data_IF_197182446232
#
_entry.id   IF_197182446232
#
_cell.length_a   1.000
_cell.length_b   1.000
_cell.length_c   1.000
_cell.angle_alpha   90.00
_cell.angle_beta   90.00
_cell.angle_gamma   90.00
#
_symmetry.space_group_name_H-M   'P 1'
#
loop_
_entity.id
_entity.type
_entity.pdbx_description
1 polymer ?
#
# COMPACT_ATOMS: atom_id res chain seq x y z
N UNK A 1 63.12 -31.43 -38.92
CA UNK A 1 61.75 -31.56 -38.79
C UNK A 1 61.08 -31.31 -37.58
N UNK A 2 61.95 -30.32 -36.59
CA UNK A 2 62.12 -29.62 -35.64
C UNK A 2 60.78 -28.18 -35.66
N UNK A 3 62.22 -27.40 -36.93
CA UNK A 3 61.60 -26.06 -36.77
C UNK A 3 60.59 -26.07 -37.99
N UNK A 4 59.52 -26.89 -38.62
CA UNK A 4 58.89 -26.92 -39.40
C UNK A 4 57.10 -26.76 -38.75
N UNK A 5 57.55 -27.77 -36.91
CA UNK A 5 56.35 -28.06 -35.82
C UNK A 5 55.97 -26.31 -34.87
N UNK A 6 57.47 -25.64 -34.87
CA UNK A 6 57.76 -24.34 -34.00
C UNK A 6 56.88 -22.85 -35.09
N UNK A 7 56.97 -22.73 -36.16
CA UNK A 7 55.98 -22.23 -37.31
C UNK A 7 53.92 -22.34 -37.13
N UNK A 8 54.22 -23.99 -36.96
CA UNK A 8 52.88 -24.32 -37.03
C UNK A 8 52.23 -24.10 -35.93
N UNK A 9 52.55 -23.83 -34.45
CA UNK A 9 52.21 -23.42 -33.55
C UNK A 9 52.27 -21.82 -32.77
N UNK A 10 52.99 -21.34 -33.54
CA UNK A 10 52.93 -19.79 -33.95
C UNK A 10 52.27 -19.54 -35.03
N UNK A 11 51.66 -20.11 -36.02
CA UNK A 11 50.23 -19.10 -36.62
C UNK A 11 49.13 -19.82 -36.59
N UNK A 12 48.80 -20.67 -35.49
CA UNK A 12 47.68 -20.99 -34.77
C UNK A 12 47.23 -20.45 -33.51
N UNK A 13 48.35 -19.66 -32.83
CA UNK A 13 48.56 -18.62 -32.05
C UNK A 13 47.97 -17.68 -32.43
N UNK A 14 48.66 -16.95 -33.72
CA UNK A 14 48.69 -16.01 -34.13
C UNK A 14 47.07 -15.86 -34.89
N UNK A 15 46.71 -17.10 -35.40
CA UNK A 15 44.99 -16.91 -35.69
C UNK A 15 43.99 -17.14 -34.58
N UNK A 16 44.16 -17.69 -33.42
CA UNK A 16 43.32 -17.32 -32.28
C UNK A 16 43.32 -16.14 -31.71
N UNK A 17 44.66 -15.35 -31.42
CA UNK A 17 44.76 -13.80 -31.06
C UNK A 17 43.53 -12.82 -32.42
N UNK A 18 43.97 -13.04 -33.50
CA UNK A 18 43.22 -12.31 -34.31
C UNK A 18 41.60 -12.58 -34.17
N UNK A 19 41.28 -14.02 -34.19
CA UNK A 19 39.81 -14.25 -34.04
C UNK A 19 38.93 -13.90 -32.67
N UNK A 20 39.67 -13.61 -31.56
CA UNK A 20 39.59 -13.06 -30.33
C UNK A 20 39.26 -11.42 -30.43
N UNK A 21 40.55 -11.13 -31.17
CA UNK A 21 40.25 -9.59 -31.43
C UNK A 21 38.66 -8.88 -32.27
N UNK A 22 38.69 -10.16 -33.42
CA UNK A 22 37.43 -9.65 -34.59
C UNK A 22 36.08 -9.66 -33.50
N UNK A 23 35.84 -10.97 -32.47
CA UNK A 23 35.08 -11.53 -31.57
C UNK A 23 34.68 -9.97 -30.81
N UNK A 24 35.75 -9.78 -30.21
CA UNK A 24 35.69 -8.13 -29.28
C UNK A 24 35.10 -7.30 -29.85
N UNK A 25 35.50 -6.62 -31.17
CA UNK A 25 35.04 -5.48 -32.10
C UNK A 25 34.02 -5.76 -32.39
N UNK A 26 33.34 -6.61 -32.54
CA UNK A 26 31.74 -7.08 -32.89
C UNK A 26 31.14 -7.10 -31.58
N UNK A 27 31.49 -6.87 -30.66
CA UNK A 27 30.94 -7.21 -29.13
C UNK A 27 30.77 -5.38 -28.96
N UNK A 28 31.49 -4.59 -29.32
CA UNK A 28 31.84 -3.41 -28.89
C UNK A 28 30.61 -2.59 -29.76
N UNK A 29 30.50 -2.78 -31.27
CA UNK A 29 29.50 -2.25 -32.20
C UNK A 29 28.15 -2.91 -32.08
N UNK A 30 28.12 -3.45 -30.78
CA UNK A 30 26.35 -4.19 -30.45
C UNK A 30 26.16 -3.09 -29.38
N UNK A 31 27.04 -2.68 -28.86
CA UNK A 31 26.93 -1.95 -27.64
C UNK A 31 27.04 -0.63 -27.57
N UNK A 32 27.60 0.07 -28.92
CA UNK A 32 27.50 1.66 -29.09
C UNK A 32 26.62 2.21 -30.29
N UNK A 33 25.79 1.40 -30.77
CA UNK A 33 24.59 2.09 -31.69
C UNK A 33 23.72 3.16 -30.92
N UNK A 34 23.87 4.27 -30.85
CA UNK A 34 22.93 5.64 -30.44
C UNK A 34 21.49 5.57 -31.04
N UNK A 35 21.03 5.07 -31.06
CA UNK A 35 19.55 4.87 -31.84
C UNK A 35 18.72 4.62 -31.19
N UNK A 36 18.14 5.25 -30.23
CA UNK A 36 16.78 5.41 -29.46
C UNK A 36 16.99 6.03 -27.98
N UNK A 37 17.69 7.31 -27.89
CA UNK A 37 17.54 8.26 -26.81
C UNK A 37 16.53 8.91 -26.84
N UNK A 38 15.69 9.75 -26.97
CA UNK A 38 14.88 10.76 -26.93
C UNK A 38 15.13 11.88 -27.09
N UNK A 39 14.08 12.03 -28.34
CA UNK A 39 13.71 13.68 -28.68
C UNK A 39 11.98 13.83 -28.05
N UNK A 40 12.13 14.11 -26.67
CA UNK A 40 11.63 15.11 -25.80
C UNK A 40 11.53 16.39 -26.49
N UNK A 41 10.48 16.76 -27.26
CA UNK A 41 10.32 18.07 -27.41
C UNK A 41 8.83 18.63 -26.82
N UNK A 42 9.74 19.72 -26.06
CA UNK A 42 9.10 20.73 -25.42
C UNK A 42 10.04 22.23 -25.81
N UNK A 43 9.42 22.86 -26.47
CA UNK A 43 10.09 24.20 -26.67
C UNK A 43 8.88 24.81 -27.53
N UNK A 44 8.25 25.74 -26.94
CA UNK A 44 7.63 27.09 -26.75
C UNK A 44 8.85 27.77 -27.51
N UNK A 45 8.31 28.18 -29.20
CA UNK A 45 8.48 29.61 -29.95
C UNK A 45 8.22 29.52 -31.06
N UNK A 46 7.16 29.15 -32.00
CA UNK A 46 6.34 30.27 -33.07
C UNK A 46 7.41 30.26 -33.99
N UNK A 47 7.60 29.87 -35.09
CA UNK A 47 8.12 30.56 -36.99
C UNK A 47 6.59 29.47 -37.58
N UNK A 48 5.83 30.52 -37.70
CA UNK A 48 4.96 31.64 -38.67
C UNK A 48 4.93 30.48 -40.09
N UNK A 49 5.83 29.95 -40.21
CA UNK A 49 5.98 29.54 -41.24
C UNK A 49 4.92 28.00 -41.95
N UNK A 50 4.15 27.63 -40.52
CA UNK A 50 3.53 26.46 -40.36
C UNK A 50 2.28 26.89 -41.05
N UNK A 51 1.82 27.43 -40.71
CA UNK A 51 0.80 28.27 -40.42
C UNK A 51 -0.67 29.13 -41.49
N UNK A 52 0.60 29.30 -42.51
CA UNK A 52 -0.35 29.55 -43.86
C UNK A 52 -0.93 28.66 -44.49
N UNK A 53 -0.82 27.22 -44.13
CA UNK A 53 -1.48 26.12 -44.48
C UNK A 53 -1.95 24.61 -44.00
N UNK A 54 -2.77 25.59 -43.01
CA UNK A 54 -3.73 24.54 -42.00
C UNK A 54 -4.85 25.62 -42.67
N UNK A 55 -5.80 25.14 -43.57
CA UNK A 55 -6.87 25.71 -44.22
C UNK A 55 -7.52 26.86 -42.96
N UNK A 56 -8.38 28.47 -43.74
CA UNK A 56 -9.32 29.04 -42.56
C UNK A 56 -9.97 27.82 -41.93
N UNK A 57 -9.96 28.00 -40.33
CA UNK A 57 -10.32 27.68 -39.69
C UNK A 57 -12.09 27.84 -39.50
N UNK A 58 -13.08 27.01 -40.49
CA UNK A 58 -14.11 27.17 -40.60
C UNK A 58 -14.52 27.09 -38.80
N UNK A 59 -14.59 28.74 -38.34
CA UNK A 59 -14.74 28.53 -36.60
C UNK A 59 -16.44 28.25 -36.71
N UNK A 60 -16.79 26.96 -35.71
CA UNK A 60 -18.21 26.44 -35.70
C UNK A 60 -18.00 26.37 -34.11
N UNK A 61 -18.75 27.52 -33.35
CA UNK A 61 -18.55 27.69 -32.16
C UNK A 61 -19.71 26.89 -31.05
N UNK A 62 -20.59 26.34 -31.61
CA UNK A 62 -21.02 25.70 -30.59
C UNK A 62 -21.06 23.90 -31.25
N UNK A 63 -20.62 23.46 -32.10
CA UNK A 63 -19.92 22.62 -32.83
C UNK A 63 -21.10 21.50 -33.75
N UNK A 64 -22.02 22.25 -33.93
CA UNK A 64 -23.50 21.50 -34.67
C UNK A 64 -22.68 20.88 -36.39
N UNK A 65 -21.95 21.65 -37.02
CA UNK A 65 -21.55 20.81 -38.14
C UNK A 65 -21.42 21.76 -39.01
N UNK A 66 -22.23 23.17 -38.47
CA UNK A 66 -22.26 23.85 -39.66
C UNK A 66 -21.08 25.31 -39.17
N UNK A 67 -20.83 25.79 -39.83
CA UNK A 67 -19.72 27.20 -39.68
C UNK A 67 -20.16 28.16 -39.23
N UNK A 68 -19.77 28.96 -38.38
CA UNK A 68 -20.34 29.77 -37.71
C UNK A 68 -20.88 31.16 -39.40
N UNK A 69 -20.16 31.03 -40.59
CA UNK A 69 -20.32 31.74 -41.36
C UNK A 69 -21.91 31.26 -42.29
N UNK A 70 -21.82 30.00 -42.17
CA UNK A 70 -23.07 29.05 -42.44
C UNK A 70 -24.25 28.63 -42.21
N UNK A 71 -23.70 28.97 -40.65
CA UNK A 71 -24.99 28.95 -39.11
C UNK A 71 -25.73 29.78 -39.17
N UNK A 72 -27.34 29.32 -38.89
CA UNK A 72 -28.49 30.34 -38.56
C UNK A 72 -28.54 30.64 -37.25
N UNK A 73 -27.58 29.56 -35.97
CA UNK A 73 -27.37 30.07 -34.73
C UNK A 73 -26.28 29.54 -34.15
N UNK A 74 -25.02 30.53 -34.58
CA UNK A 74 -23.73 30.07 -34.29
C UNK A 74 -23.01 29.70 -32.75
N UNK A 75 -24.00 30.22 -32.17
CA UNK A 75 -24.19 29.68 -30.26
C UNK A 75 -24.69 28.71 -29.71
N UNK A 76 -25.86 28.30 -30.80
CA UNK A 76 -26.61 27.74 -30.47
C UNK A 76 -27.18 25.99 -31.04
N UNK A 77 -26.74 24.98 -30.67
CA UNK A 77 -26.51 23.48 -31.31
C UNK A 77 -27.95 23.21 -31.91
N UNK A 78 -28.24 23.31 -33.27
CA UNK A 78 -28.94 23.53 -33.88
C UNK A 78 -28.86 22.43 -35.72
N UNK A 79 -28.42 21.02 -35.82
CA UNK A 79 -28.07 20.67 -36.82
C UNK A 79 -28.58 20.30 -37.72
N UNK A 80 -30.00 20.34 -37.85
CA UNK A 80 -30.99 20.68 -38.41
C UNK A 80 -31.55 21.83 -39.14
N UNK A 81 -30.95 23.18 -39.01
CA UNK A 81 -30.74 24.67 -39.75
C UNK A 81 -32.26 24.64 -39.77
N UNK A 82 -33.37 24.32 -38.79
CA UNK A 82 -34.82 25.27 -38.50
C UNK A 82 -34.92 26.45 -38.71
N UNK A 83 -35.28 26.99 -40.07
CA UNK A 83 -35.82 28.43 -39.74
C UNK A 83 -37.36 28.27 -40.68
N UNK A 84 -38.07 28.80 -40.09
CA UNK A 84 -39.67 28.32 -40.20
C UNK A 84 -39.83 29.92 -40.91
N UNK A 85 -39.92 30.56 -40.77
CA UNK A 85 -39.90 31.82 -41.68
C UNK A 85 -38.56 32.65 -42.53
N UNK A 86 -37.96 31.79 -42.63
CA UNK A 86 -36.92 31.99 -43.57
C UNK A 86 -36.11 33.17 -43.76
N UNK A 87 -35.90 33.51 -42.09
CA UNK A 87 -35.19 35.11 -42.08
C UNK A 87 -33.59 35.07 -41.32
N UNK A 88 -33.57 33.62 -41.81
CA UNK A 88 -32.07 33.64 -41.34
C UNK A 88 -31.54 33.25 -40.11
N UNK A 89 -32.51 33.40 -39.17
CA UNK A 89 -32.25 33.07 -37.51
C UNK A 89 -32.89 31.77 -37.06
N UNK A 90 -32.05 30.97 -37.31
CA UNK A 90 -32.56 29.58 -36.57
C UNK A 90 -33.38 29.32 -35.36
N UNK A 91 -34.87 28.55 -35.33
CA UNK A 91 -35.92 28.48 -34.38
C UNK A 91 -35.29 28.42 -33.03
N UNK A 92 -34.21 28.15 -33.10
CA UNK A 92 -33.76 27.66 -31.42
C UNK A 92 -33.07 29.05 -31.02
N UNK A 93 -32.35 30.16 -31.94
CA UNK A 93 -32.20 31.05 -31.55
C UNK A 93 -32.93 32.51 -31.85
N UNK A 94 -33.69 32.23 -32.69
CA UNK A 94 -34.77 33.35 -32.50
C UNK A 94 -35.75 33.66 -31.60
N UNK A 95 -36.24 34.43 -30.71
CA UNK A 95 -36.59 35.09 -29.63
C UNK A 95 -37.90 35.87 -30.26
N UNK A 96 -38.08 36.09 -31.18
CA UNK A 96 -38.99 36.57 -31.48
C UNK A 96 -39.72 35.62 -32.79
N UNK A 97 -40.16 34.44 -32.78
CA UNK A 97 -41.06 33.68 -33.52
C UNK A 97 -41.89 34.82 -34.54
N UNK A 98 -40.80 35.48 -35.25
CA UNK A 98 -42.03 36.38 -36.48
C UNK A 98 -42.67 36.00 -37.70
N UNK A 99 -43.52 35.00 -37.10
CA UNK A 99 -44.70 34.54 -38.65
C UNK A 99 -44.35 35.21 -39.97
N UNK A 100 -43.02 35.13 -40.69
CA UNK A 100 -42.71 35.92 -41.62
C UNK A 100 -43.58 37.13 -42.07
N UNK A 101 -42.67 38.16 -41.92
CA UNK A 101 -42.95 39.54 -42.30
C UNK A 101 -42.81 39.23 -43.93
N UNK A 102 -43.79 39.00 -44.74
CA UNK A 102 -44.21 39.02 -45.87
C UNK A 102 -44.99 40.15 -45.64
N UNK A 103 -45.00 41.62 -46.01
CA UNK A 103 -45.80 42.74 -45.95
C UNK A 103 -47.27 42.27 -45.95
N UNK A 104 -47.77 42.21 -45.53
CA UNK A 104 -49.77 42.55 -45.95
C UNK A 104 -49.81 42.22 -44.36
N UNK A 105 -50.27 44.16 -44.53
CA UNK A 105 -51.47 44.93 -43.90
C UNK A 105 -52.68 44.26 -44.01
N UNK A 106 -53.05 43.23 -42.43
CA UNK A 106 -54.26 42.73 -42.41
C UNK A 106 -54.87 42.87 -40.91
N UNK A 107 -55.60 44.41 -40.45
CA UNK A 107 -55.66 44.10 -39.20
C UNK A 107 -56.66 42.62 -38.64
N UNK A 108 -56.27 42.31 -37.56
CA UNK A 108 -57.15 41.45 -36.97
C UNK A 108 -56.06 41.53 -35.20
N UNK A 109 -56.45 42.80 -34.67
CA UNK A 109 -56.92 42.79 -32.86
C UNK A 109 -58.15 42.41 -33.07
N UNK A 110 -58.49 41.21 -32.46
CA UNK A 110 -59.14 40.43 -31.35
C UNK A 110 -59.21 39.48 -30.81
N UNK A 111 -58.16 38.80 -30.23
CA UNK A 111 -58.46 37.32 -30.14
C UNK A 111 -57.60 38.10 -28.35
N UNK A 112 -58.84 38.37 -27.85
CA UNK A 112 -59.31 38.34 -26.30
C UNK A 112 -59.41 36.81 -25.12
N UNK A 113 -58.32 36.06 -25.85
CA UNK A 113 -58.79 34.74 -25.59
C UNK A 113 -58.03 34.72 -24.66
N UNK A 114 -57.99 34.60 -23.27
CA UNK A 114 -57.07 34.82 -22.22
C UNK A 114 -55.89 33.81 -21.98
N UNK A 115 -54.78 34.10 -22.31
CA UNK A 115 -53.53 33.69 -22.53
C UNK A 115 -53.13 32.30 -21.57
N UNK A 116 -54.06 31.13 -21.72
CA UNK A 116 -53.74 30.27 -20.75
C UNK A 116 -51.83 30.10 -20.97
N UNK A 117 -51.48 30.63 -20.14
CA UNK A 117 -49.43 30.19 -20.41
C UNK A 117 -49.32 28.90 -20.02
N UNK A 118 -49.85 28.34 -18.75
CA UNK A 118 -49.83 27.01 -18.76
C UNK A 118 -50.87 25.94 -18.56
N UNK A 119 -50.61 24.84 -18.53
CA UNK A 119 -52.24 23.64 -18.27
C UNK A 119 -51.30 22.74 -17.53
N UNK A 120 -49.89 22.01 -18.10
CA UNK A 120 -49.33 20.66 -17.55
C UNK A 120 -48.13 21.33 -17.17
N UNK A 121 -47.12 20.80 -16.25
CA UNK A 121 -45.84 21.31 -15.75
C UNK A 121 -45.49 20.99 -17.42
N UNK A 122 -45.36 20.32 -18.25
CA UNK A 122 -44.76 19.94 -19.65
C UNK A 122 -45.04 21.32 -20.49
N UNK A 123 -45.65 22.17 -19.92
CA UNK A 123 -46.36 23.28 -20.94
C UNK A 123 -44.63 24.29 -20.53
N UNK A 124 -44.57 24.54 -19.63
CA UNK A 124 -43.34 24.96 -18.85
C UNK A 124 -42.01 24.95 -19.18
N UNK A 125 -41.77 23.31 -19.64
CA UNK A 125 -40.42 23.11 -19.91
C UNK A 125 -40.06 21.09 -19.48
N UNK A 126 -39.24 20.79 -19.61
CA UNK A 126 -38.97 19.58 -19.56
C UNK A 126 -37.94 19.47 -18.43
N UNK A 127 -38.02 18.85 -17.30
CA UNK A 127 -37.19 18.50 -15.50
C UNK A 127 -36.47 18.12 -16.48
N UNK A 128 -34.90 18.60 -15.93
CA UNK A 128 -33.81 17.60 -16.60
C UNK A 128 -32.29 18.32 -15.67
N UNK A 129 -31.39 17.79 -16.21
CA UNK A 129 -29.97 18.46 -15.72
C UNK A 129 -29.36 19.20 -16.14
N UNK A 130 -28.79 20.26 -16.44
CA UNK A 130 -28.61 21.48 -16.64
C UNK A 130 -26.85 21.74 -16.23
N UNK A 131 -25.93 22.42 -17.35
CA UNK A 131 -25.06 22.46 -16.95
C UNK A 131 -23.76 21.34 -16.89
N UNK A 132 -22.98 21.10 -16.69
CA UNK A 132 -21.58 20.21 -16.66
C UNK A 132 -21.99 19.62 -15.36
N UNK A 133 -21.60 18.50 -15.00
CA UNK A 133 -21.50 17.27 -13.51
C UNK A 133 -20.21 18.18 -13.09
N UNK A 134 -19.96 18.58 -11.45
CA UNK A 134 -19.07 18.57 -10.88
C UNK A 134 -18.91 18.14 -9.52
N UNK A 135 -17.43 18.14 -9.65
CA UNK A 135 -17.36 17.30 -8.41
C UNK A 135 -17.19 17.87 -6.88
N UNK A 136 -18.00 17.63 -5.78
CA UNK A 136 -18.28 17.80 -4.54
C UNK A 136 -17.81 16.85 -3.06
N UNK A 137 -15.96 16.88 -3.64
CA UNK A 137 -15.36 15.77 -2.84
C UNK A 137 -15.37 14.39 -3.56
N UNK A 138 -15.97 13.38 -3.17
CA UNK A 138 -16.04 12.06 -3.79
C UNK A 138 -17.83 11.97 -4.83
N UNK A 139 -18.63 13.00 -4.78
CA UNK A 139 -19.91 13.11 -5.07
C UNK A 139 -19.90 13.67 -6.56
N UNK A 140 -20.41 12.99 -7.53
CA UNK A 140 -21.03 13.85 -8.87
C UNK A 140 -21.69 14.50 -8.63
N UNK A 141 -22.07 15.81 -8.84
CA UNK A 141 -22.93 16.52 -8.29
C UNK A 141 -23.59 17.61 -9.93
N UNK A 142 -24.74 17.58 -9.77
CA UNK A 142 -24.95 18.48 -11.08
C UNK A 142 -26.54 19.02 -10.93
N UNK A 143 -26.76 20.13 -11.80
CA UNK A 143 -28.08 21.38 -11.30
C UNK A 143 -29.03 20.08 -11.85
N UNK A 144 -29.99 20.25 -11.08
CA UNK A 144 -31.28 19.82 -11.73
C UNK A 144 -32.65 20.66 -11.41
N UNK A 145 -33.18 21.01 -12.78
CA UNK A 145 -33.88 22.01 -12.86
C UNK A 145 -35.30 21.21 -13.40
N UNK A 146 -36.31 22.02 -12.29
CA UNK A 146 -37.59 21.51 -12.40
C UNK A 146 -38.45 22.67 -12.87
N UNK A 147 -39.43 22.31 -13.35
CA UNK A 147 -40.50 23.22 -14.11
C UNK A 147 -41.92 23.01 -13.72
N UNK A 148 -43.24 24.24 -12.74
CA UNK A 148 -43.88 23.86 -12.07
C UNK A 148 -44.68 24.69 -13.09
N UNK A 149 -46.03 24.38 -13.22
CA UNK A 149 -46.84 25.02 -13.87
C UNK A 149 -47.71 25.52 -12.33
N UNK A 150 -47.88 26.64 -12.38
CA UNK A 150 -48.72 27.43 -10.98
C UNK A 150 -50.03 27.47 -11.45
N UNK A 151 -51.43 27.55 -10.96
CA UNK A 151 -52.52 27.98 -11.23
C UNK A 151 -52.91 26.96 -12.75
N UNK A 152 -52.46 25.82 -12.85
CA UNK A 152 -52.94 25.00 -14.64
C UNK A 152 -53.92 25.46 -15.01
N UNK A 153 -54.01 25.61 -16.13
CA UNK A 153 -55.61 25.73 -16.97
C UNK A 153 -56.23 27.29 -16.77
N UNK A 154 -55.25 28.53 -15.85
CA UNK A 154 -56.32 29.76 -15.73
C UNK A 154 -55.79 30.84 -16.42
N UNK A 155 -56.04 31.87 -16.48
CA UNK A 155 -55.99 32.94 -17.14
C UNK A 155 -54.78 33.37 -15.73
N UNK A 156 -54.32 33.14 -14.28
CA UNK A 156 -53.56 33.16 -13.54
C UNK A 156 -52.16 32.62 -14.06
N UNK A 157 -52.52 31.29 -14.80
CA UNK A 157 -51.69 29.95 -15.00
C UNK A 157 -49.88 30.86 -14.99
N UNK A 158 -48.92 30.58 -14.54
CA UNK A 158 -47.59 30.94 -14.47
C UNK A 158 -46.69 29.89 -13.95
N UNK A 159 -45.54 29.59 -14.96
CA UNK A 159 -44.41 29.00 -15.24
C UNK A 159 -43.19 29.51 -14.01
N UNK A 160 -42.99 28.46 -13.04
CA UNK A 160 -41.78 28.71 -12.17
C UNK A 160 -40.84 27.35 -12.12
N UNK A 161 -39.37 27.92 -11.80
CA UNK A 161 -38.78 26.83 -12.19
C UNK A 161 -37.70 27.20 -10.48
N UNK A 162 -37.73 25.91 -10.27
CA UNK A 162 -36.08 25.36 -9.26
C UNK A 162 -35.23 24.84 -9.71
N UNK A 163 -34.12 25.49 -9.26
CA UNK A 163 -33.01 24.48 -9.60
C UNK A 163 -32.38 24.14 -8.07
N UNK A 164 -31.90 22.44 -7.87
CA UNK A 164 -31.29 22.29 -6.69
C UNK A 164 -29.89 21.12 -7.33
N UNK A 165 -28.83 21.10 -6.63
CA UNK A 165 -27.92 20.26 -6.85
C UNK A 165 -28.47 19.00 -6.44
N UNK A 166 -28.30 18.35 -7.65
CA UNK A 166 -27.98 16.74 -7.09
C UNK A 166 -27.08 15.68 -6.93
N UNK A 167 -26.98 14.62 -6.30
CA UNK A 167 -25.86 13.73 -6.75
C UNK A 167 -26.02 12.59 -7.60
N UNK A 168 -25.74 12.63 -8.34
CA UNK A 168 -25.79 11.73 -9.71
C UNK A 168 -25.13 10.46 -9.60
N UNK A 169 -23.80 10.28 -8.61
CA UNK A 169 -23.01 9.14 -8.19
C UNK A 169 -21.85 9.59 -7.08
N UNK A 170 -21.59 9.10 -6.45
CA UNK A 170 -20.51 8.77 -5.48
C UNK A 170 -19.37 7.55 -5.96
N UNK A 171 -18.26 8.74 -6.28
CA UNK A 171 -17.54 7.77 -6.52
C UNK A 171 -16.55 7.09 -5.73
N UNK A 172 -16.15 5.57 -6.23
CA UNK A 172 -15.13 4.87 -5.17
C UNK A 172 -14.10 5.54 -4.72
N UNK A 173 -13.11 5.93 -5.26
CA UNK A 173 -12.05 6.34 -5.19
C UNK A 173 -12.14 7.95 -5.68
N UNK A 174 -11.80 8.27 -6.87
CA UNK A 174 -11.82 10.01 -6.62
C UNK A 174 -12.57 10.60 -7.80
N UNK A 175 -13.00 11.97 -7.50
CA UNK A 175 -14.05 12.97 -8.70
C UNK A 175 -12.92 13.54 -9.31
N UNK A 176 -12.72 13.77 -10.57
CA UNK A 176 -12.40 14.65 -11.29
C UNK A 176 -12.83 15.48 -12.41
N UNK A 177 -13.03 16.73 -12.89
CA UNK A 177 -13.70 17.15 -13.46
C UNK A 177 -15.29 16.87 -13.97
N UNK A 178 -16.19 16.40 -13.01
CA UNK A 178 -17.26 15.72 -12.78
C UNK A 178 -17.10 14.16 -13.33
N UNK A 179 -16.07 13.91 -12.92
CA UNK A 179 -16.12 12.22 -13.37
C UNK A 179 -15.68 11.33 -12.67
N UNK A 180 -16.39 10.12 -12.17
CA UNK A 180 -15.47 9.31 -11.45
C UNK A 180 -14.08 8.90 -12.40
N UNK A 181 -12.56 8.92 -11.58
CA UNK A 181 -11.97 8.41 -11.86
C UNK A 181 -11.39 6.94 -10.92
N UNK A 182 -10.77 6.15 -11.70
CA UNK A 182 -10.23 5.07 -11.10
C UNK A 182 -8.41 5.61 -10.83
N UNK A 183 -8.20 5.94 -9.54
CA UNK A 183 -7.15 6.03 -9.28
C UNK A 183 -6.10 4.82 -8.35
N UNK A 184 -4.73 4.72 -9.06
CA UNK A 184 -4.12 3.30 -8.02
C UNK A 184 -3.69 3.44 -6.57
N UNK A 185 -4.12 4.27 -6.43
CA UNK A 185 -4.33 4.88 -4.43
C UNK A 185 -4.49 6.44 -4.38
N UNK A 186 -4.85 5.96 -3.06
CA UNK A 186 -5.64 7.80 -2.51
C UNK A 186 -4.81 7.61 -1.28
N UNK A 187 -4.56 5.88 -0.21
CA UNK A 187 -4.03 6.39 0.95
C UNK A 187 -2.88 5.24 0.48
N UNK A 188 -1.88 5.06 1.79
CA UNK A 188 -0.92 3.88 1.55
C UNK A 188 -1.73 2.71 1.98
N UNK A 189 -2.95 3.03 2.71
CA UNK A 189 -3.33 1.42 2.83
C UNK A 189 -4.13 0.64 1.54
N UNK A 190 -4.40 1.54 0.51
CA UNK A 190 -4.60 1.09 -0.76
C UNK A 190 -3.46 0.48 -1.53
N UNK A 191 -1.94 0.99 -1.20
CA UNK A 191 -0.79 -0.43 -1.83
C UNK A 191 -0.76 -1.33 -1.40
N UNK A 192 -0.79 -1.50 0.22
CA UNK A 192 -0.45 -2.77 0.74
C UNK A 192 -0.67 -2.49 1.79
N UNK A 193 -0.22 -3.03 3.18
CA UNK A 193 0.05 -3.05 4.91
C UNK A 193 1.51 -3.33 4.63
N UNK A 194 1.74 -2.30 5.81
CA UNK A 194 3.59 -2.60 6.74
C UNK A 194 3.39 -3.88 7.49
N UNK A 195 4.43 -4.65 6.70
CA UNK A 195 4.88 -5.53 7.64
C UNK A 195 6.35 -6.08 7.39
N UNK A 196 6.92 -7.22 8.34
CA UNK A 196 7.62 -8.03 8.55
C UNK A 196 7.35 -9.03 7.15
N UNK A 197 8.40 -9.18 6.16
CA UNK A 197 8.79 -10.38 5.60
C UNK A 197 9.74 -11.29 5.39
N UNK A 198 8.73 -12.33 5.70
CA UNK A 198 10.40 -13.83 5.60
C UNK A 198 10.07 -14.24 6.94
N UNK A 199 11.31 -14.61 7.34
CA UNK A 199 11.99 -15.26 8.41
C UNK A 199 13.00 -14.56 9.24
N UNK A 200 12.41 -14.08 10.79
CA UNK A 200 13.58 -13.25 11.47
C UNK A 200 14.95 -13.44 10.88
N UNK A 201 16.22 -13.09 10.85
CA UNK A 201 17.52 -13.30 10.93
C UNK A 201 18.74 -12.84 12.29
N UNK A 202 19.50 -13.62 12.37
CA UNK A 202 20.20 -13.04 13.12
C UNK A 202 21.61 -11.93 12.71
N UNK A 203 21.49 -11.08 13.52
CA UNK A 203 22.49 -9.96 12.98
C UNK A 203 23.06 -9.64 14.26
N UNK A 204 24.62 -10.04 14.46
CA UNK A 204 25.52 -9.83 15.94
C UNK A 204 24.63 -10.44 16.76
N UNK A 205 24.37 -10.38 18.01
CA UNK A 205 23.59 -10.70 18.77
C UNK A 205 21.79 -10.42 18.99
N UNK A 206 21.91 -9.76 18.06
CA UNK A 206 19.81 -9.37 17.38
C UNK A 206 19.14 -10.38 16.18
N UNK A 207 17.70 -10.14 16.52
CA UNK A 207 17.10 -10.40 15.45
C UNK A 207 16.55 -8.98 14.48
N UNK A 208 17.33 -9.27 13.41
CA UNK A 208 17.10 -8.39 12.58
C UNK A 208 15.75 -9.03 11.43
N UNK A 209 14.93 -8.27 10.94
CA UNK A 209 13.38 -8.97 9.88
C UNK A 209 13.59 -7.25 8.83
N UNK A 210 13.02 -7.95 7.84
CA UNK A 210 12.74 -7.31 6.67
C UNK A 210 11.46 -6.42 6.57
N UNK A 211 11.56 -5.13 7.45
CA UNK A 211 10.25 -4.71 7.18
C UNK A 211 9.68 -4.60 5.72
N UNK A 212 8.98 -4.62 5.20
CA UNK A 212 8.40 -3.83 3.81
C UNK A 212 7.26 -3.28 4.21
N UNK A 213 7.18 -1.16 3.55
CA UNK A 213 6.79 -0.73 3.89
C UNK A 213 6.25 -0.23 2.38
N UNK A 214 4.53 0.41 2.50
CA UNK A 214 3.94 0.72 1.63
C UNK A 214 3.69 2.41 1.18
N UNK A 215 4.02 2.94 -0.30
CA UNK A 215 3.68 4.43 0.43
C UNK A 215 2.69 4.18 -0.98
N UNK A 216 1.28 5.62 -0.64
CA UNK A 216 1.22 5.98 -2.19
C UNK A 216 1.55 7.05 -3.03
N UNK A 217 2.43 7.02 -4.24
CA UNK A 217 2.85 8.52 -4.83
C UNK A 217 1.81 9.17 -4.86
N UNK A 218 1.52 10.75 -4.93
CA UNK A 218 0.65 11.40 -5.46
C UNK A 218 -0.59 10.93 -5.16
N UNK A 219 -1.57 10.53 -3.87
CA UNK A 219 -1.91 10.04 -3.77
C UNK A 219 -3.65 11.00 -4.55
N UNK A 220 -4.36 9.92 -5.00
CA UNK A 220 -5.89 10.67 -5.31
C UNK A 220 -5.50 11.47 -6.48
N UNK A 221 -4.57 11.35 -7.34
CA UNK A 221 -4.20 11.77 -8.63
C UNK A 221 -4.41 11.09 -9.53
N UNK A 222 -4.48 11.08 -11.52
CA UNK A 222 -4.57 10.59 -12.32
C UNK A 222 -3.27 9.48 -11.96
N UNK A 223 -2.00 10.61 -12.11
CA UNK A 223 -1.13 9.75 -12.03
C UNK A 223 -0.49 9.07 -10.73
N UNK A 224 -1.23 8.91 -9.88
CA UNK A 224 -0.98 7.82 -8.59
C UNK A 224 -0.43 6.84 -8.94
N UNK A 225 0.83 6.06 -7.81
CA UNK A 225 1.32 5.03 -8.23
C UNK A 225 2.07 4.45 -6.55
N UNK A 226 1.74 3.03 -6.58
CA UNK A 226 2.24 2.60 -5.49
C UNK A 226 3.40 2.36 -5.16
N UNK A 227 4.25 2.56 -4.59
CA UNK A 227 5.72 2.20 -4.16
C UNK A 227 5.91 1.37 -2.77
N UNK A 228 7.06 0.54 -3.07
CA UNK A 228 7.16 -0.40 -1.88
C UNK A 228 8.94 -0.05 -1.34
N UNK A 229 8.87 -0.39 -0.01
CA UNK A 229 10.54 -0.35 0.06
C UNK A 229 10.43 -1.31 1.15
N UNK A 230 11.87 -2.11 0.94
CA UNK A 230 12.73 -3.10 1.78
C UNK A 230 13.70 -2.54 2.69
N UNK A 231 13.14 -2.37 3.91
CA UNK A 231 14.08 -1.81 4.79
C UNK A 231 14.91 -3.17 6.31
N UNK A 232 16.37 -2.86 6.63
CA UNK A 232 16.35 -4.33 7.62
C UNK A 232 16.00 -3.42 8.58
N UNK A 233 15.22 -3.90 9.78
CA UNK A 233 14.72 -3.05 11.17
C UNK A 233 14.78 -4.10 12.43
N UNK A 234 15.29 -3.63 13.93
CA UNK A 234 15.42 -4.67 14.95
C UNK A 234 13.80 -5.02 14.96
N UNK A 235 13.54 -6.28 14.60
CA UNK A 235 12.53 -7.40 15.24
C UNK A 235 12.48 -7.74 16.70
N UNK A 236 13.72 -8.24 17.23
CA UNK A 236 14.14 -8.30 18.74
C UNK A 236 15.29 -8.46 19.68
N UNK A 237 15.24 -8.01 20.00
CA UNK A 237 16.90 -7.62 21.03
C UNK A 237 16.71 -8.87 22.05
N UNK A 238 18.11 -9.82 21.66
CA UNK A 238 17.93 -10.81 22.52
C UNK A 238 19.39 -10.63 23.95
N UNK A 239 18.87 -11.44 24.77
CA UNK A 239 19.59 -10.63 26.36
C UNK A 239 21.30 -11.49 26.04
N UNK A 240 21.54 -12.58 24.94
CA UNK A 240 22.77 -13.21 25.35
C UNK A 240 22.88 -12.87 23.82
N UNK A 241 22.63 -13.81 23.04
CA UNK A 241 22.71 -14.21 21.45
C UNK A 241 21.94 -14.56 20.86
N UNK A 242 21.61 -14.75 19.52
CA UNK A 242 20.64 -15.67 18.77
C UNK A 242 21.42 -16.73 17.73
N UNK A 243 20.55 -17.13 17.44
CA UNK A 243 20.91 -18.61 16.63
C UNK A 243 19.90 -18.93 15.55
N UNK A 244 19.88 -19.44 14.14
CA UNK A 244 18.80 -19.67 13.43
C UNK A 244 17.78 -18.89 13.73
N UNK A 245 17.82 -17.49 13.84
CA UNK A 245 16.82 -16.67 13.79
C UNK A 245 15.74 -16.43 14.69
N UNK A 246 16.32 -16.91 16.14
CA UNK A 246 15.76 -16.91 17.15
C UNK A 246 16.66 -16.42 18.41
N UNK A 247 15.84 -15.94 19.35
CA UNK A 247 16.75 -15.72 20.57
C UNK A 247 17.22 -16.84 21.37
N UNK A 248 18.58 -17.12 21.72
CA UNK A 248 19.27 -18.39 22.59
C UNK A 248 19.04 -18.01 23.80
N UNK A 249 18.80 -18.99 24.26
CA UNK A 249 18.85 -18.44 26.44
C UNK A 249 20.27 -18.82 26.83
N UNK A 250 21.09 -19.02 26.09
CA UNK A 250 22.44 -18.72 26.43
C UNK A 250 23.43 -19.33 25.71
N UNK A 251 24.70 -18.56 24.96
CA UNK A 251 26.18 -18.87 24.43
C UNK A 251 27.41 -19.03 25.10
N UNK A 252 27.21 -19.08 26.66
CA UNK A 252 28.21 -19.42 27.47
C UNK A 252 28.06 -19.71 29.03
N UNK A 253 28.70 -20.55 29.92
CA UNK A 253 28.43 -20.73 30.98
C UNK A 253 27.85 -19.86 31.68
N UNK A 254 28.59 -18.16 31.93
CA UNK A 254 28.34 -17.00 32.57
C UNK A 254 26.74 -16.70 32.10
N UNK A 255 25.90 -16.75 31.06
CA UNK A 255 24.82 -16.45 30.68
C UNK A 255 23.66 -17.01 31.77
N UNK A 256 24.36 -18.19 32.48
CA UNK A 256 23.03 -19.01 33.48
C UNK A 256 23.66 -18.63 34.97
N UNK A 257 24.08 -17.81 35.26
CA UNK A 257 24.92 -17.21 36.47
C UNK A 257 23.57 -17.14 37.23
N UNK A 258 22.99 -17.96 38.02
CA UNK A 258 21.75 -17.49 38.61
C UNK A 258 22.40 -17.25 40.23
N UNK A 259 23.63 -16.40 40.39
CA UNK A 259 24.58 -15.39 41.34
C UNK A 259 24.56 -16.22 42.86
N UNK A 260 23.99 -17.35 42.74
CA UNK A 260 24.34 -18.65 43.51
C UNK A 260 25.63 -18.99 43.38
N UNK A 261 26.70 -19.25 44.24
CA UNK A 261 28.36 -19.39 44.46
C UNK A 261 28.00 -21.18 44.49
N UNK A 262 27.26 -21.64 44.94
CA UNK A 262 27.04 -23.16 45.57
C UNK A 262 26.24 -24.23 44.10
N UNK A 263 25.88 -23.25 43.22
CA UNK A 263 25.38 -24.03 41.73
C UNK A 263 26.82 -24.26 41.12
N UNK A 264 26.74 -24.82 40.35
CA UNK A 264 27.26 -25.20 38.79
C UNK A 264 26.58 -24.60 37.75
N UNK A 265 26.62 -23.71 37.30
CA UNK A 265 26.01 -22.60 36.15
C UNK A 265 26.05 -23.48 34.68
N UNK A 266 25.82 -24.23 33.78
CA UNK A 266 25.94 -24.97 33.18
C UNK A 266 24.61 -24.41 31.83
N UNK A 267 25.61 -23.64 30.76
CA UNK A 267 25.07 -23.51 29.30
C UNK A 267 24.91 -25.09 28.62
N UNK A 268 23.62 -25.53 28.61
CA UNK A 268 23.46 -26.62 27.88
C UNK A 268 23.38 -26.48 26.04
N UNK A 269 24.28 -27.04 25.26
CA UNK A 269 23.99 -26.65 23.91
C UNK A 269 24.39 -25.40 23.51
N UNK A 270 25.27 -25.02 24.55
CA UNK A 270 25.48 -23.28 23.87
C UNK A 270 25.45 -23.32 22.72
N UNK A 271 25.68 -21.77 22.04
CA UNK A 271 25.52 -21.35 20.76
C UNK A 271 24.16 -21.98 19.84
N UNK A 272 23.37 -22.35 20.23
CA UNK A 272 22.05 -23.42 19.53
C UNK A 272 20.65 -22.92 20.02
N UNK A 273 19.71 -23.45 19.23
CA UNK A 273 18.18 -22.98 19.32
C UNK A 273 17.64 -23.69 20.05
N UNK A 274 18.47 -25.24 20.57
CA UNK A 274 18.38 -25.75 21.79
C UNK A 274 18.74 -25.40 22.97
N UNK A 275 19.77 -24.57 23.10
CA UNK A 275 20.60 -23.75 24.77
C UNK A 275 19.67 -23.76 25.74
N UNK A 276 20.30 -23.98 26.63
CA UNK A 276 19.06 -24.71 27.73
C UNK A 276 19.87 -24.44 29.19
N UNK A 277 20.05 -23.60 30.05
CA UNK A 277 20.39 -23.01 31.53
C UNK A 277 20.27 -23.98 32.68
N UNK A 278 21.34 -25.00 33.04
CA UNK A 278 21.07 -26.15 33.87
C UNK A 278 21.33 -25.64 35.03
N UNK A 279 21.17 -25.32 36.07
CA UNK A 279 22.25 -24.89 37.60
C UNK A 279 22.13 -25.67 38.35
N UNK A 280 23.34 -27.00 38.37
CA UNK A 280 23.09 -28.40 39.02
C UNK A 280 24.10 -27.23 40.70
N UNK A 281 23.62 -28.12 41.60
CA UNK A 281 23.25 -27.93 42.52
C UNK A 281 24.95 -29.53 42.99
N UNK A 282 25.86 -29.46 42.27
CA UNK A 282 26.82 -30.29 43.20
C UNK A 282 26.91 -31.16 44.37
N UNK A 283 26.22 -32.03 44.68
CA UNK A 283 26.01 -32.66 45.84
C UNK A 283 27.47 -32.71 46.61
N UNK A 284 26.89 -32.18 48.12
CA UNK A 284 28.10 -32.54 48.58
C UNK A 284 27.86 -33.28 50.00
N UNK A 285 28.90 -34.38 50.60
CA UNK A 285 28.83 -35.11 51.67
C UNK A 285 28.86 -34.22 53.12
N UNK A 286 28.14 -34.41 53.35
CA UNK A 286 27.78 -34.28 55.08
C UNK A 286 28.52 -34.90 55.76
N UNK A 287 28.74 -36.29 55.73
CA UNK A 287 29.63 -36.89 56.39
C UNK A 287 30.23 -37.96 55.31
N UNK A 288 31.13 -38.66 56.45
CA UNK A 288 31.93 -39.70 56.01
C UNK A 288 30.74 -41.27 55.77
N UNK A 289 30.58 -41.89 54.38
CA UNK A 289 30.12 -43.14 54.34
C UNK A 289 30.26 -44.17 56.09
N UNK A 290 29.12 -44.61 56.35
CA UNK A 290 29.54 -45.75 57.26
C UNK A 290 29.79 -45.42 58.85
N UNK A 291 30.09 -43.70 58.71
CA UNK A 291 29.81 -42.69 60.07
C UNK A 291 28.49 -42.79 61.19
N UNK A 292 28.99 -43.01 62.20
CA UNK A 292 27.92 -43.15 63.18
C UNK A 292 28.51 -42.03 63.98
N UNK A 293 27.40 -41.03 64.50
CA UNK A 293 27.47 -39.53 65.71
C UNK A 293 26.40 -39.70 66.05
N UNK A 294 26.63 -39.75 67.76
CA UNK A 294 25.80 -39.80 68.60
C UNK A 294 24.58 -38.22 68.37
N UNK A 295 22.82 -38.52 68.69
CA UNK A 295 22.48 -37.51 68.74
C UNK A 295 21.90 -37.50 70.61
N UNK A 296 21.88 -36.11 70.90
CA UNK A 296 21.61 -36.24 72.15
C UNK A 296 20.56 -35.19 72.16
N UNK A 297 18.79 -36.18 72.47
CA UNK A 297 17.53 -35.01 72.06
C UNK A 297 17.40 -34.48 73.91
N UNK A 298 16.57 -33.70 74.09
CA UNK A 298 15.92 -33.51 75.13
C UNK A 298 15.03 -34.77 76.15
N UNK A 299 14.40 -35.33 75.40
CA UNK A 299 13.20 -36.80 75.64
C UNK A 299 14.56 -37.90 75.16
N UNK A 300 15.24 -37.83 74.43
CA UNK A 300 15.83 -39.16 74.16
C UNK A 300 17.87 -39.35 73.46
N UNK A 301 17.72 -40.11 73.86
CA UNK A 301 19.54 -39.93 73.17
C UNK A 301 19.35 -41.63 71.81
N UNK A 302 20.13 -41.88 71.11
CA UNK A 302 20.16 -42.26 69.89
C UNK A 302 21.85 -42.09 68.82
N UNK A 303 21.46 -42.46 67.61
CA UNK A 303 22.89 -42.15 66.67
C UNK A 303 21.89 -42.20 65.07
N UNK A 304 22.83 -41.54 64.54
CA UNK A 304 22.73 -41.20 62.87
C UNK A 304 23.53 -42.07 62.62
N UNK A 305 23.22 -42.25 61.24
CA UNK A 305 23.98 -43.49 60.45
C UNK A 305 24.53 -42.62 58.67
N UNK A 306 25.66 -42.50 58.42
CA UNK A 306 25.75 -41.71 57.55
C UNK A 306 26.19 -42.64 56.07
N UNK A 307 25.26 -42.13 55.56
CA UNK A 307 24.39 -43.36 54.39
C UNK A 307 23.91 -42.21 53.15
N UNK A 308 24.12 -42.40 51.66
CA UNK A 308 23.69 -42.38 50.91
C UNK A 308 21.95 -42.39 50.56
N UNK A 309 20.46 -41.70 51.33
CA UNK A 309 19.24 -42.19 51.67
C UNK A 309 18.69 -41.86 50.86
N UNK A 310 18.31 -40.65 49.74
CA UNK A 310 18.25 -40.34 48.69
C UNK A 310 18.72 -41.26 47.42
N UNK A 311 19.43 -41.60 47.28
CA UNK A 311 20.42 -42.09 45.61
C UNK A 311 21.34 -41.06 45.30
N UNK A 312 21.22 -39.77 45.55
CA UNK A 312 22.07 -38.42 44.88
C UNK A 312 23.76 -39.00 44.56
N UNK A 313 24.08 -39.51 45.36
CA UNK A 313 25.73 -40.36 45.04
C UNK A 313 25.99 -39.66 46.36
N UNK A 314 25.45 -38.75 47.25
CA UNK A 314 26.14 -37.85 48.20
C UNK A 314 25.75 -38.88 49.70
N UNK A 315 26.63 -38.61 50.87
CA UNK A 315 26.10 -38.91 51.82
C UNK A 315 25.82 -38.53 53.12
N UNK A 316 24.73 -38.53 53.45
CA UNK A 316 23.84 -37.61 54.33
C UNK A 316 23.31 -38.43 55.89
N UNK A 317 22.83 -37.52 56.72
CA UNK A 317 22.96 -38.21 58.29
C UNK A 317 21.45 -39.03 58.17
N UNK A 318 21.03 -40.02 58.67
CA UNK A 318 20.03 -40.88 58.73
C UNK A 318 19.20 -40.14 59.29
N UNK A 319 18.14 -40.11 59.74
CA UNK A 319 17.05 -40.01 60.60
C UNK A 319 17.55 -40.69 62.12
N UNK A 320 17.45 -39.93 63.38
CA UNK A 320 17.86 -40.68 64.56
C UNK A 320 17.18 -42.45 64.65
N UNK A 321 18.42 -42.77 65.02
CA UNK A 321 17.90 -44.58 65.36
C UNK A 321 18.01 -44.44 67.48
N UNK A 322 17.00 -44.36 67.80
CA UNK A 322 17.19 -44.00 69.64
C UNK A 322 17.45 -45.44 70.10
N UNK A 323 17.94 -45.17 71.24
CA UNK A 323 18.35 -45.99 72.08
C UNK A 323 17.95 -46.55 72.62
N UNK A 324 18.08 -47.60 73.55
CA UNK A 324 16.64 -48.28 74.66
C UNK A 324 16.96 -47.32 75.75
N UNK A 325 16.10 -47.48 76.51
CA UNK A 325 15.39 -46.74 77.78
C UNK A 325 16.72 -47.15 78.98
N UNK A 326 17.80 -47.53 78.82
CA UNK A 326 18.54 -47.99 79.61
C UNK A 326 20.36 -47.49 79.04
N UNK A 327 20.62 -47.15 77.58
CA UNK A 327 21.19 -47.47 76.78
C UNK A 327 21.70 -45.98 76.55
N UNK A 328 23.20 -45.33 76.38
CA UNK A 328 23.87 -44.03 76.40
C UNK A 328 24.03 -44.31 74.53
N UNK A 329 23.88 -43.32 74.32
CA UNK A 329 25.05 -43.07 73.00
C UNK A 329 26.48 -43.53 73.56
N UNK A 330 27.60 -43.71 72.91
CA UNK A 330 28.76 -43.82 73.11
C UNK A 330 29.43 -44.03 71.64
N UNK A 331 30.11 -42.87 70.80
CA UNK A 331 30.63 -43.06 69.52
C UNK A 331 29.56 -43.23 68.39
N UNK A 332 28.62 -43.62 68.63
CA UNK A 332 27.62 -43.50 67.63
C UNK A 332 27.09 -45.16 68.00
N UNK A 333 27.30 -45.53 69.28
CA UNK A 333 26.54 -46.79 69.50
C UNK A 333 25.72 -46.67 70.68
N UNK A 334 24.56 -47.41 70.91
CA UNK A 334 24.21 -48.06 72.08
C UNK A 334 24.68 -48.84 72.82
N UNK A 335 25.10 -48.33 74.40
CA UNK A 335 25.78 -49.28 75.21
C UNK A 335 25.20 -48.80 76.60
#
# INVERSE_FOLDING_TARGET
>A
MAESKALAIVLVLLAVVILAVFLMFSLIWVFSSPENAEQKQDSSESTIANFVFQSLKIQDLDNDGFADSEDNCPEHYNPEQSDWDDDRIGDICDIKNDRRSSGDSDDDEDDDGDEIVCSVNADCGTDGFIGQPLCDGLEVTQIFKSFVCENPGTEQSSCSSTEENQTIETCPNNCIDGVCVDVACSTNSDCGEDGFIGQPFCSLNDLLDFLETFICINPGLPEAFCDSSLIEELFEQCDFACAEGTCITCDEDSDCDDSNPLSEDVCMFAGTTMSQCENTFPCQDQCTEGERKCYAGADYEGYHICYDFNGDGCAEWSSVTSCSFFETCVDGLCV
#
